data_IF_345758244955
#
_entry.id   IF_345758244955
#
_cell.length_a   1.000
_cell.length_b   1.000
_cell.length_c   1.000
_cell.angle_alpha   90.00
_cell.angle_beta   90.00
_cell.angle_gamma   90.00
#
_symmetry.space_group_name_H-M   'P 1'
#
loop_
_entity.id
_entity.type
_entity.pdbx_description
1 polymer ?
#
# COMPACT_ATOMS: atom_id res chain seq x y z
N UNK A 1 15.11 23.71 48.54
CA UNK A 1 14.69 24.12 47.54
C UNK A 1 16.08 23.15 46.14
N UNK A 2 16.35 22.04 45.55
CA UNK A 2 17.05 22.06 44.62
C UNK A 2 16.22 22.05 43.61
N UNK A 3 17.28 22.89 42.56
CA UNK A 3 16.62 23.32 41.26
C UNK A 3 17.02 21.84 40.51
N UNK A 4 16.14 21.53 40.15
CA UNK A 4 16.16 20.38 38.93
C UNK A 4 16.26 20.97 37.72
N UNK A 5 17.31 21.28 37.21
CA UNK A 5 17.74 21.95 36.18
C UNK A 5 17.75 20.41 35.11
N UNK A 6 16.11 20.31 34.94
CA UNK A 6 16.60 18.88 33.92
C UNK A 6 17.12 18.92 32.78
N UNK A 7 18.14 18.39 32.35
CA UNK A 7 19.29 18.05 31.08
C UNK A 7 18.07 17.80 29.94
N UNK A 8 17.82 19.24 29.55
CA UNK A 8 17.33 19.57 28.11
C UNK A 8 18.12 19.00 26.82
N UNK A 9 18.06 17.57 26.81
CA UNK A 9 18.53 16.90 25.77
C UNK A 9 18.85 17.77 24.18
N UNK A 10 19.57 18.04 23.41
CA UNK A 10 19.35 19.01 22.12
C UNK A 10 18.54 17.96 21.35
N UNK A 11 17.59 18.75 20.60
CA UNK A 11 17.11 18.13 19.51
C UNK A 11 18.26 17.33 18.33
N UNK A 12 17.64 15.82 18.27
CA UNK A 12 18.47 15.07 16.99
C UNK A 12 19.46 16.03 16.07
N UNK A 13 20.65 15.58 16.00
CA UNK A 13 21.00 16.00 14.61
C UNK A 13 20.21 15.87 13.43
N UNK A 14 19.31 14.60 13.05
CA UNK A 14 18.86 14.37 11.18
C UNK A 14 17.22 15.38 11.42
N UNK A 15 17.10 15.80 12.32
CA UNK A 15 15.89 17.01 12.34
C UNK A 15 16.92 18.39 11.28
N UNK A 16 17.70 18.83 11.39
CA UNK A 16 18.45 19.49 11.13
C UNK A 16 19.02 19.36 9.53
N UNK A 17 18.99 18.34 9.23
CA UNK A 17 19.32 17.67 7.95
C UNK A 17 18.06 18.07 6.65
N UNK A 18 19.37 18.44 5.70
CA UNK A 18 18.60 19.40 4.58
C UNK A 18 17.52 18.04 3.78
N UNK A 19 17.49 17.25 3.40
CA UNK A 19 16.36 16.10 3.20
C UNK A 19 15.37 15.98 3.74
N UNK A 20 15.71 16.18 5.23
CA UNK A 20 14.17 16.28 5.89
C UNK A 20 13.16 17.36 5.82
N UNK A 21 14.14 18.38 5.74
CA UNK A 21 13.45 20.06 5.97
C UNK A 21 12.80 19.96 4.65
N UNK A 22 13.16 19.21 3.11
CA UNK A 22 12.58 19.11 2.02
C UNK A 22 11.48 18.40 2.18
N UNK A 23 11.50 17.50 3.03
CA UNK A 23 10.32 16.41 2.82
C UNK A 23 9.54 16.67 3.75
N UNK A 24 10.06 17.33 4.86
CA UNK A 24 8.99 18.50 5.66
C UNK A 24 8.04 19.21 4.97
N UNK A 25 8.39 20.16 4.28
CA UNK A 25 7.89 21.00 3.57
C UNK A 25 7.31 19.93 2.15
N UNK A 26 7.43 19.05 1.75
CA UNK A 26 6.30 18.70 0.71
C UNK A 26 5.20 17.89 1.74
N UNK A 27 5.51 17.64 2.62
CA UNK A 27 4.42 16.79 3.82
C UNK A 27 3.22 17.62 3.68
N UNK A 28 4.07 19.44 4.11
CA UNK A 28 2.71 20.39 4.31
C UNK A 28 2.21 20.99 3.47
N UNK A 29 2.81 21.09 2.44
CA UNK A 29 2.51 21.25 0.60
C UNK A 29 1.32 20.03 0.51
N UNK A 30 1.40 18.63 0.65
CA UNK A 30 0.48 17.50 0.59
C UNK A 30 -0.41 17.45 1.35
N UNK A 31 -0.61 17.63 2.98
CA UNK A 31 -1.15 18.15 3.45
C UNK A 31 -2.26 19.47 3.46
N UNK A 32 -2.14 20.56 2.95
CA UNK A 32 -2.75 21.39 2.69
C UNK A 32 -3.33 21.23 0.89
N UNK A 33 -2.91 20.22 -0.09
CA UNK A 33 -3.78 20.23 -0.87
C UNK A 33 -4.81 19.00 -0.87
N UNK A 34 -4.34 18.01 0.21
CA UNK A 34 -5.24 17.19 0.73
C UNK A 34 -6.38 17.51 1.49
N UNK A 35 -6.43 18.42 2.12
CA UNK A 35 -7.54 19.07 2.95
C UNK A 35 -8.51 19.96 1.96
N UNK A 36 -8.41 20.09 0.46
CA UNK A 36 -8.93 21.46 -0.54
C UNK A 36 -10.11 19.83 -1.38
N UNK A 37 -9.31 18.82 -1.25
CA UNK A 37 -10.02 17.62 -2.03
C UNK A 37 -11.39 17.09 -1.34
N UNK A 38 -12.18 16.68 -2.26
CA UNK A 38 -13.38 16.36 -2.13
C UNK A 38 -13.66 15.03 -2.18
N UNK A 39 -14.23 14.41 -1.59
CA UNK A 39 -14.38 12.64 -1.40
C UNK A 39 -14.32 12.30 -2.73
N UNK A 40 -14.96 12.73 -3.96
CA UNK A 40 -15.28 12.75 -5.41
C UNK A 40 -13.86 12.44 -6.40
N UNK A 41 -12.96 13.63 -5.37
CA UNK A 41 -11.54 14.04 -6.25
C UNK A 41 -10.86 12.54 -5.74
N UNK A 42 -10.78 12.10 -4.89
CA UNK A 42 -10.12 11.47 -4.09
C UNK A 42 -10.20 9.64 -4.33
N UNK A 43 -11.26 9.56 -4.77
CA UNK A 43 -11.71 8.49 -5.93
C UNK A 43 -11.31 8.74 -6.89
N UNK A 44 -11.29 9.95 -7.98
CA UNK A 44 -10.61 9.72 -9.46
C UNK A 44 -9.21 9.54 -8.99
N UNK A 45 -8.57 10.39 -8.30
CA UNK A 45 -6.49 10.23 -7.78
C UNK A 45 -6.45 8.95 -7.81
N UNK A 46 -7.46 8.07 -6.72
CA UNK A 46 -7.46 6.42 -6.97
C UNK A 46 -7.32 5.80 -7.94
N UNK A 47 -7.81 6.03 -9.03
CA UNK A 47 -8.79 5.49 -9.78
C UNK A 47 -7.32 5.43 -10.61
N UNK A 48 -6.89 6.81 -10.74
CA UNK A 48 -5.64 7.09 -12.17
C UNK A 48 -4.53 6.53 -11.09
N UNK A 49 -4.16 6.62 -9.78
CA UNK A 49 -2.82 6.11 -9.53
C UNK A 49 -2.79 4.16 -9.56
N UNK A 50 -4.23 3.55 -9.69
CA UNK A 50 -4.52 2.09 -9.80
C UNK A 50 -4.02 1.93 -11.33
N UNK A 51 -4.31 2.53 -12.45
CA UNK A 51 -3.86 2.65 -13.58
C UNK A 51 -2.65 2.63 -13.96
N UNK A 52 -1.94 3.56 -13.41
CA UNK A 52 -0.52 4.22 -13.19
C UNK A 52 0.37 2.70 -12.79
N UNK A 53 -0.45 2.60 -11.81
CA UNK A 53 0.16 1.11 -11.05
C UNK A 53 0.27 -0.37 -11.77
N UNK A 54 -1.00 -0.33 -12.14
CA UNK A 54 -1.14 -1.46 -13.66
C UNK A 54 -0.64 -1.27 -14.47
N UNK A 55 -0.07 -0.35 -15.26
CA UNK A 55 0.83 -0.17 -16.43
C UNK A 55 2.30 -0.51 -15.82
N UNK A 56 2.60 -0.22 -14.82
CA UNK A 56 3.43 -0.49 -13.71
C UNK A 56 4.00 -2.44 -13.48
N UNK A 57 3.29 -2.38 -13.50
CA UNK A 57 2.55 -4.03 -12.96
C UNK A 57 2.61 -4.67 -14.03
N UNK A 58 2.12 -4.53 -15.47
CA UNK A 58 2.18 -5.20 -16.88
C UNK A 58 3.15 -5.00 -17.39
N UNK A 59 3.95 -3.63 -17.64
CA UNK A 59 4.85 -3.29 -18.14
C UNK A 59 6.37 -3.98 -17.37
N UNK A 60 5.83 -4.26 -16.56
CA UNK A 60 7.27 -5.23 -16.06
C UNK A 60 7.11 -6.49 -16.32
N UNK A 61 6.44 -6.85 -15.84
CA UNK A 61 5.48 -8.68 -16.62
C UNK A 61 6.25 -8.77 -17.71
N UNK A 62 5.92 -8.07 -19.12
CA UNK A 62 5.62 -7.62 -20.61
C UNK A 62 7.81 -7.73 -20.71
N UNK A 63 8.52 -6.58 -19.69
CA UNK A 63 9.66 -6.35 -19.87
C UNK A 63 10.72 -7.86 -19.44
N UNK A 64 10.29 -8.35 -18.37
CA UNK A 64 10.45 -9.55 -17.99
C UNK A 64 10.76 -10.61 -18.53
N UNK A 65 9.17 -10.72 -19.61
CA UNK A 65 8.79 -11.86 -20.17
C UNK A 65 9.64 -11.90 -21.96
N UNK A 66 10.21 -10.38 -22.13
CA UNK A 66 10.22 -10.31 -23.74
C UNK A 66 11.69 -10.62 -23.33
N UNK A 67 12.85 -10.47 -21.97
CA UNK A 67 14.31 -11.08 -21.74
C UNK A 67 14.72 -12.49 -21.75
N UNK A 68 13.23 -12.56 -21.10
CA UNK A 68 13.46 -14.34 -20.60
C UNK A 68 13.40 -15.21 -21.56
N UNK A 69 12.09 -15.54 -22.09
CA UNK A 69 11.82 -15.81 -23.07
C UNK A 69 12.63 -15.34 -24.63
N UNK A 70 12.86 -15.04 -24.68
CA UNK A 70 13.40 -14.73 -26.51
C UNK A 70 15.22 -15.50 -26.69
N UNK A 71 15.41 -15.98 -25.56
CA UNK A 71 16.46 -16.95 -25.86
C UNK A 71 16.06 -18.21 -26.43
N UNK A 72 15.15 -18.36 -25.15
CA UNK A 72 14.12 -20.14 -25.85
C UNK A 72 13.83 -20.33 -26.70
N UNK A 73 12.87 -19.06 -27.42
CA UNK A 73 11.94 -18.93 -28.33
C UNK A 73 13.43 -19.24 -29.55
N UNK A 74 14.38 -18.19 -29.57
CA UNK A 74 15.76 -18.77 -30.65
C UNK A 74 16.87 -19.57 -30.57
N UNK A 75 16.06 -20.70 -29.53
CA UNK A 75 17.41 -21.46 -29.65
C UNK A 75 16.66 -23.12 -30.33
N UNK A 76 15.11 -23.16 -29.73
CA UNK A 76 13.84 -23.60 -30.14
C UNK A 76 13.39 -23.07 -31.57
N UNK A 77 13.67 -22.28 -32.55
CA UNK A 77 13.92 -22.00 -33.57
C UNK A 77 14.77 -22.61 -34.05
N UNK A 78 16.03 -22.47 -34.02
CA UNK A 78 17.62 -23.19 -34.37
C UNK A 78 17.57 -24.26 -34.45
N UNK A 79 16.78 -25.11 -33.37
CA UNK A 79 17.52 -26.36 -33.34
C UNK A 79 16.27 -27.40 -32.64
N UNK A 80 15.35 -26.91 -32.49
CA UNK A 80 14.00 -27.41 -32.18
C UNK A 80 13.87 -28.18 -30.68
N UNK A 81 15.50 -27.86 -30.22
CA UNK A 81 15.25 -28.10 -28.99
C UNK A 81 15.60 -26.80 -28.03
N UNK A 82 15.11 -26.90 -26.31
CA UNK A 82 15.05 -25.97 -25.61
C UNK A 82 16.42 -26.05 -24.54
N UNK A 83 17.05 -27.36 -24.68
CA UNK A 83 18.32 -27.37 -23.79
C UNK A 83 19.13 -26.62 -24.31
N UNK A 84 20.33 -26.22 -22.91
CA UNK A 84 21.32 -25.60 -23.01
C UNK A 84 21.27 -23.80 -22.90
N UNK A 85 20.17 -23.56 -22.94
CA UNK A 85 20.42 -21.96 -22.51
C UNK A 85 20.16 -21.57 -20.78
N UNK A 86 21.01 -20.61 -20.63
CA UNK A 86 21.76 -20.53 -19.26
C UNK A 86 20.59 -19.65 -18.29
N UNK A 87 19.67 -20.41 -18.02
CA UNK A 87 18.24 -20.09 -16.91
C UNK A 87 18.83 -18.92 -16.01
N UNK A 88 19.82 -19.50 -15.18
CA UNK A 88 19.64 -18.25 -14.17
C UNK A 88 20.60 -16.96 -14.68
N UNK A 89 21.87 -16.93 -15.64
CA UNK A 89 22.06 -15.33 -15.95
C UNK A 89 20.75 -14.51 -17.20
N UNK A 90 19.79 -15.34 -17.76
CA UNK A 90 18.69 -14.84 -18.72
C UNK A 90 17.42 -14.49 -17.57
N UNK A 91 17.62 -15.12 -16.28
CA UNK A 91 16.56 -14.84 -15.10
C UNK A 91 17.22 -13.37 -14.88
N UNK A 92 18.45 -12.99 -14.13
CA UNK A 92 18.92 -11.65 -13.56
C UNK A 92 18.69 -10.91 -15.11
N UNK A 93 18.97 -11.06 -16.27
CA UNK A 93 18.24 -9.92 -17.14
C UNK A 93 17.19 -9.98 -17.16
N UNK A 94 16.38 -10.43 -17.29
CA UNK A 94 14.82 -10.63 -16.67
C UNK A 94 14.25 -9.54 -15.83
N UNK A 95 14.92 -9.54 -14.80
CA UNK A 95 14.72 -8.55 -13.59
C UNK A 95 15.16 -7.45 -13.55
N UNK A 96 16.45 -7.29 -14.39
CA UNK A 96 16.43 -5.69 -14.66
C UNK A 96 15.94 -5.15 -16.05
N UNK A 97 15.36 -5.90 -16.83
CA UNK A 97 14.36 -5.44 -17.77
C UNK A 97 12.99 -5.07 -17.00
N UNK A 98 12.43 -5.78 -16.35
CA UNK A 98 11.23 -5.72 -15.17
C UNK A 98 11.33 -4.21 -14.90
N UNK A 99 12.34 -3.89 -14.46
CA UNK A 99 12.47 -2.62 -13.32
C UNK A 99 12.66 -1.53 -14.51
N UNK A 100 13.48 -1.66 -15.30
CA UNK A 100 13.57 -0.47 -16.45
C UNK A 100 12.21 -0.48 -17.09
N UNK A 101 11.53 -1.78 -17.46
CA UNK A 101 9.95 -1.61 -18.02
C UNK A 101 8.67 -1.06 -17.09
N UNK A 102 8.99 -0.92 -15.75
CA UNK A 102 7.83 -1.12 -14.83
C UNK A 102 8.39 0.91 -14.43
N UNK A 103 9.46 1.40 -14.70
CA UNK A 103 9.28 2.73 -14.44
C UNK A 103 8.94 3.52 -15.85
N UNK A 104 9.71 2.99 -17.19
CA UNK A 104 8.90 3.71 -18.18
C UNK A 104 7.91 3.76 -18.52
N UNK A 105 6.94 2.76 -18.54
CA UNK A 105 5.80 2.58 -18.39
C UNK A 105 4.98 3.54 -17.24
N UNK A 106 5.47 3.21 -15.79
CA UNK A 106 4.73 4.00 -14.92
C UNK A 106 4.70 5.57 -15.50
N UNK A 107 6.16 5.92 -15.95
CA UNK A 107 6.07 7.11 -16.42
C UNK A 107 5.22 8.08 -17.99
N UNK A 108 5.58 6.73 -18.71
CA UNK A 108 4.02 6.94 -19.81
C UNK A 108 3.01 7.22 -19.54
N UNK A 109 2.19 6.29 -18.61
CA UNK A 109 0.96 6.10 -18.17
C UNK A 109 0.90 7.40 -17.11
N UNK A 110 1.71 7.48 -16.08
CA UNK A 110 1.42 9.25 -15.69
C UNK A 110 1.48 10.33 -16.59
N UNK A 111 2.00 10.33 -17.47
CA UNK A 111 2.40 11.94 -18.75
C UNK A 111 0.99 11.76 -19.13
N UNK A 112 0.52 10.68 -19.70
CA UNK A 112 -1.18 10.61 -20.22
C UNK A 112 -1.90 10.68 -19.72
N UNK A 113 -1.80 10.58 -18.26
CA UNK A 113 -2.81 10.97 -17.40
C UNK A 113 -3.11 12.31 -16.84
N UNK A 114 -1.54 13.18 -16.81
CA UNK A 114 -1.61 14.58 -17.18
C UNK A 114 -2.22 15.30 -17.83
N UNK A 115 -1.81 15.01 -19.07
CA UNK A 115 -2.74 15.51 -20.75
C UNK A 115 -3.98 15.26 -20.80
N UNK A 116 -4.57 14.01 -20.08
CA UNK A 116 -5.68 13.95 -20.13
C UNK A 116 -6.44 15.37 -18.55
N UNK A 117 -5.88 15.86 -18.18
CA UNK A 117 -6.65 16.74 -16.72
C UNK A 117 -6.10 18.10 -17.69
N UNK A 118 -5.06 18.20 -18.45
CA UNK A 118 -4.64 19.50 -19.13
C UNK A 118 -4.40 19.09 -20.43
N UNK A 119 -5.27 18.70 -21.04
CA UNK A 119 -4.98 19.26 -22.51
C UNK A 119 -4.71 19.85 -23.03
N UNK A 120 -4.92 21.19 -23.19
CA UNK A 120 -4.42 22.65 -23.18
C UNK A 120 -2.81 23.07 -22.76
N UNK A 121 -2.69 22.62 -21.58
CA UNK A 121 -1.58 22.71 -20.82
C UNK A 121 -1.60 24.52 -20.41
N UNK A 122 -2.20 24.29 -19.82
CA UNK A 122 -2.62 25.74 -19.06
C UNK A 122 -2.38 25.92 -17.17
N UNK A 123 -3.03 24.67 -16.95
CA UNK A 123 -2.76 23.89 -15.84
C UNK A 123 -1.24 23.79 -15.47
N UNK A 124 -0.14 22.90 -16.73
CA UNK A 124 0.88 22.99 -16.13
C UNK A 124 1.60 24.77 -16.42
N UNK A 125 1.47 25.49 -17.17
CA UNK A 125 2.23 27.17 -16.98
C UNK A 125 2.04 27.27 -15.95
N UNK A 126 0.35 27.26 -15.46
CA UNK A 126 0.04 28.10 -14.35
C UNK A 126 0.64 27.42 -12.83
N UNK A 127 0.71 25.85 -12.83
CA UNK A 127 1.90 25.05 -11.68
C UNK A 127 3.32 25.72 -11.98
N UNK A 128 3.65 25.53 -13.04
CA UNK A 128 4.94 26.12 -13.27
C UNK A 128 5.45 26.97 -12.72
N UNK A 129 4.57 28.57 -12.96
CA UNK A 129 4.52 29.85 -12.71
C UNK A 129 4.46 30.17 -10.70
N UNK A 130 3.60 29.03 -10.90
CA UNK A 130 3.53 29.28 -9.10
C UNK A 130 4.64 28.69 -8.65
N UNK A 131 5.70 27.79 -8.55
CA UNK A 131 6.75 27.30 -8.30
C UNK A 131 7.58 28.00 -8.32
N UNK A 132 7.71 29.07 -9.60
CA UNK A 132 8.31 29.89 -10.05
C UNK A 132 9.09 31.14 -8.98
N UNK A 133 7.78 31.57 -8.38
CA UNK A 133 7.41 32.24 -7.72
C UNK A 133 7.94 32.44 -6.11
N UNK A 134 7.81 30.89 -6.22
CA UNK A 134 8.18 30.31 -4.61
C UNK A 134 9.36 30.39 -4.62
N UNK A 135 10.36 30.41 -5.80
CA UNK A 135 11.95 29.93 -5.57
C UNK A 135 12.17 31.33 -5.56
N UNK A 136 12.13 32.15 -6.21
CA UNK A 136 12.14 33.57 -6.14
C UNK A 136 12.23 34.19 -4.88
N UNK A 137 10.93 33.92 -3.78
CA UNK A 137 10.67 34.25 -2.56
C UNK A 137 12.15 33.72 -2.11
N UNK A 138 12.24 32.65 -2.27
CA UNK A 138 13.13 31.96 -1.24
C UNK A 138 14.56 32.18 -1.23
N UNK A 139 15.13 32.93 -2.68
CA UNK A 139 16.32 33.20 -3.15
C UNK A 139 16.50 35.14 -2.56
N UNK A 140 15.73 35.87 -1.89
CA UNK A 140 15.94 36.80 -1.24
C UNK A 140 15.64 36.11 0.37
N UNK A 141 16.58 35.80 1.19
CA UNK A 141 17.43 35.87 2.20
C UNK A 141 16.16 35.84 3.36
N UNK A 142 15.20 35.74 3.64
CA UNK A 142 13.90 35.86 4.15
C UNK A 142 13.94 34.87 5.01
N UNK A 143 14.14 34.15 5.96
CA UNK A 143 14.47 32.98 6.57
C UNK A 143 13.47 32.92 7.77
N UNK A 144 12.58 34.35 8.22
CA UNK A 144 11.70 34.04 9.30
C UNK A 144 10.72 32.83 9.02
N UNK A 145 10.80 32.18 9.32
CA UNK A 145 9.62 31.10 9.23
C UNK A 145 8.26 31.23 8.89
N UNK A 146 8.00 32.24 8.29
CA UNK A 146 6.88 32.03 7.24
C UNK A 146 6.58 30.42 6.70
N UNK A 147 5.68 29.48 7.13
CA UNK A 147 5.23 28.41 6.61
C UNK A 147 4.63 28.91 5.03
N UNK A 148 5.44 28.17 4.08
CA UNK A 148 5.02 29.10 2.73
C UNK A 148 3.32 28.24 2.60
N UNK A 149 2.36 29.04 2.89
CA UNK A 149 0.94 29.30 2.92
C UNK A 149 1.04 28.86 1.35
N UNK A 150 0.43 28.04 0.56
CA UNK A 150 0.94 27.66 -0.98
C UNK A 150 -0.56 28.65 -1.48
N UNK A 151 -1.33 29.17 0.03
CA UNK A 151 -3.31 30.18 -1.07
C UNK A 151 -2.68 31.39 -0.89
N UNK A 152 -2.71 31.68 -2.23
CA UNK A 152 -2.22 33.12 -2.39
C UNK A 152 -3.75 33.32 -1.80
N UNK A 153 -3.36 34.37 -0.44
CA UNK A 153 -4.56 35.29 -0.15
C UNK A 153 -5.34 36.08 -0.64
N UNK A 154 -5.09 36.13 -2.06
CA UNK A 154 -5.00 36.85 -2.96
C UNK A 154 -6.20 36.23 -4.00
N UNK A 155 -6.50 34.87 -4.05
CA UNK A 155 -7.32 34.12 -4.73
C UNK A 155 -8.66 33.70 -4.69
N UNK A 156 -9.26 35.40 -4.35
CA UNK A 156 -10.86 35.64 -3.30
C UNK A 156 -11.21 35.60 -4.74
N UNK A 157 -11.75 34.57 -5.36
CA UNK A 157 -13.13 34.64 -6.32
C UNK A 157 -13.30 33.52 -6.87
N UNK A 158 -12.47 32.12 -7.10
CA UNK A 158 -13.42 31.21 -7.07
C UNK A 158 -12.45 29.96 -6.56
N UNK A 159 -12.92 28.94 -6.09
CA UNK A 159 -12.68 27.78 -5.75
C UNK A 159 -11.71 26.62 -7.01
N UNK A 160 -10.48 26.77 -6.41
CA UNK A 160 -9.78 25.66 -7.48
C UNK A 160 -10.75 24.74 -8.29
N UNK A 161 -10.76 24.84 -9.65
CA UNK A 161 -11.51 23.49 -10.36
C UNK A 161 -11.47 22.51 -10.13
N UNK A 162 -11.80 21.10 -10.25
CA UNK A 162 -11.44 19.62 -9.68
C UNK A 162 -10.66 19.41 -10.44
N UNK A 163 -10.66 19.51 -11.91
CA UNK A 163 -9.08 18.87 -12.41
C UNK A 163 -7.93 19.44 -12.15
N UNK A 164 -7.82 21.09 -11.77
CA UNK A 164 -6.63 21.93 -11.04
C UNK A 164 -6.37 20.94 -10.09
N UNK A 165 -6.98 20.74 -8.78
CA UNK A 165 -6.66 19.79 -7.81
C UNK A 165 -6.15 18.59 -7.86
N UNK A 166 -6.55 18.00 -8.70
CA UNK A 166 -6.04 16.54 -8.93
C UNK A 166 -4.57 16.89 -9.71
N UNK A 167 -5.05 18.00 -10.52
CA UNK A 167 -3.29 17.89 -11.49
C UNK A 167 -2.26 18.24 -10.60
N UNK A 168 -2.56 19.34 -9.28
CA UNK A 168 -1.26 19.87 -8.58
C UNK A 168 -1.14 18.47 -7.74
N UNK A 169 -2.03 17.36 -7.01
CA UNK A 169 -1.76 16.75 -6.47
C UNK A 169 -1.27 15.25 -6.80
N UNK A 170 -1.30 15.31 -8.16
CA UNK A 170 -0.84 14.36 -9.30
C UNK A 170 0.93 14.97 -9.55
N UNK A 171 0.81 16.02 -9.57
CA UNK A 171 2.21 16.83 -10.02
C UNK A 171 3.07 17.11 -8.62
N UNK A 172 2.60 16.82 -7.38
CA UNK A 172 2.98 17.06 -6.29
C UNK A 172 4.14 15.72 -6.11
N UNK A 173 3.40 14.36 -6.34
CA UNK A 173 3.54 12.94 -5.75
C UNK A 173 4.16 12.65 -6.98
N UNK A 174 4.25 13.44 -8.05
CA UNK A 174 4.79 12.59 -9.33
C UNK A 174 4.57 10.92 -9.34
N UNK A 175 5.15 10.22 -10.05
CA UNK A 175 4.77 9.38 -10.17
C UNK A 175 5.61 8.42 -9.34
N UNK A 176 5.68 8.42 -8.19
CA UNK A 176 6.44 7.75 -7.21
C UNK A 176 5.56 6.97 -6.15
N UNK A 177 5.80 5.64 -6.01
CA UNK A 177 4.90 4.73 -5.31
C UNK A 177 3.59 4.71 -5.09
N UNK A 178 3.03 4.76 -6.89
CA UNK A 178 1.11 4.63 -7.27
C UNK A 178 0.58 3.58 -6.88
N UNK A 179 1.10 2.57 -6.48
CA UNK A 179 -0.17 1.90 -5.44
C UNK A 179 -0.06 2.05 -4.37
N UNK A 180 0.77 3.02 -3.47
CA UNK A 180 0.69 3.05 -2.40
C UNK A 180 -0.30 4.58 -2.56
N UNK A 181 -0.32 4.99 -3.35
CA UNK A 181 -1.27 6.57 -3.51
C UNK A 181 -2.49 6.19 -4.38
N UNK A 182 -2.76 4.85 -4.75
CA UNK A 182 -3.56 4.55 -5.06
C UNK A 182 -4.73 4.01 -3.81
N UNK A 183 -4.11 3.42 -2.99
CA UNK A 183 -4.66 3.01 -1.71
C UNK A 183 -5.07 4.17 -0.90
N UNK A 184 -4.04 4.81 -0.61
CA UNK A 184 -4.44 6.08 0.70
C UNK A 184 -5.50 7.00 -0.65
N UNK A 185 -6.05 6.91 -1.23
CA UNK A 185 -6.89 7.93 -1.71
C UNK A 185 -8.10 7.13 -1.81
N UNK A 186 -8.41 6.10 -2.26
CA UNK A 186 -9.41 5.23 -1.81
C UNK A 186 -9.78 4.85 -0.50
N UNK A 187 -8.75 4.56 0.45
CA UNK A 187 -9.39 4.51 1.50
C UNK A 187 -9.71 5.72 2.19
N UNK A 188 -9.44 6.88 2.47
CA UNK A 188 -9.46 8.34 2.31
C UNK A 188 -10.69 8.93 1.93
N UNK A 189 -11.37 8.48 0.67
CA UNK A 189 -12.32 8.73 0.05
C UNK A 189 -13.32 7.63 0.99
N UNK A 190 -13.21 6.47 1.28
CA UNK A 190 -14.28 5.57 2.41
C UNK A 190 -14.43 6.36 3.60
N UNK A 191 -13.14 6.78 4.17
CA UNK A 191 -13.35 7.08 5.62
C UNK A 191 -12.05 8.44 5.33
N UNK A 192 -12.91 9.94 5.57
CA UNK A 192 -12.17 10.78 5.65
C UNK A 192 -10.98 10.85 6.95
N UNK A 193 -11.26 10.23 8.13
CA UNK A 193 -10.22 10.39 9.40
C UNK A 193 -9.30 9.58 9.03
N UNK A 194 -8.71 9.08 8.61
CA UNK A 194 -7.89 7.91 7.51
C UNK A 194 -6.63 8.94 7.06
N UNK A 195 -6.92 10.24 6.82
CA UNK A 195 -5.90 11.42 6.11
C UNK A 195 -4.46 11.48 7.27
N UNK A 196 -3.30 11.55 6.69
CA UNK A 196 -2.35 11.66 7.11
C UNK A 196 -2.64 13.06 8.37
N UNK A 197 -2.26 12.85 9.44
CA UNK A 197 -2.48 13.92 9.97
C UNK A 197 -1.77 15.54 9.84
N UNK A 198 -1.82 16.67 10.70
CA UNK A 198 -1.21 17.41 10.34
C UNK A 198 0.43 17.60 10.21
N UNK A 199 1.47 17.94 9.42
CA UNK A 199 2.75 17.48 10.03
C UNK A 199 3.70 18.59 10.88
N UNK A 200 2.57 19.85 10.82
CA UNK A 200 3.20 20.57 12.08
C UNK A 200 2.82 20.36 13.46
N UNK A 201 2.44 19.92 13.62
CA UNK A 201 1.43 18.94 15.07
C UNK A 201 2.42 17.67 14.85
N UNK A 202 2.84 17.13 13.78
CA UNK A 202 3.30 15.53 14.69
C UNK A 202 4.77 16.00 14.48
N UNK A 203 5.41 17.34 13.68
CA UNK A 203 6.67 17.75 14.27
C UNK A 203 6.74 18.29 15.55
N UNK A 204 6.14 18.76 16.11
CA UNK A 204 5.69 19.16 17.58
C UNK A 204 5.55 18.20 18.68
N UNK A 205 5.22 17.15 18.01
CA UNK A 205 4.83 15.97 19.39
C UNK A 205 5.90 15.68 18.77
N UNK A 206 7.09 15.20 17.71
CA UNK A 206 8.39 14.41 17.81
C UNK A 206 9.25 15.25 18.89
N UNK A 207 9.57 16.98 18.87
CA UNK A 207 9.86 17.52 19.75
C UNK A 207 9.85 17.16 20.90
N UNK A 208 8.19 16.86 21.62
CA UNK A 208 8.08 17.05 22.73
C UNK A 208 8.06 15.40 23.11
N UNK A 209 7.51 14.51 22.37
CA UNK A 209 7.82 12.99 22.80
C UNK A 209 8.98 12.53 21.83
N UNK A 210 10.07 12.32 23.10
CA UNK A 210 11.32 12.00 22.92
C UNK A 210 11.19 10.56 23.00
N UNK A 211 9.67 9.76 22.62
CA UNK A 211 10.02 8.66 22.62
C UNK A 211 9.76 8.18 20.89
N UNK A 212 9.98 6.67 20.29
CA UNK A 212 10.29 6.51 18.97
C UNK A 212 8.77 6.01 18.21
N UNK A 213 9.01 7.06 16.72
CA UNK A 213 8.02 7.51 16.23
C UNK A 213 7.37 6.55 15.93
N UNK A 214 5.82 6.24 16.30
CA UNK A 214 4.43 5.59 16.17
C UNK A 214 4.93 5.31 14.07
N UNK A 215 4.49 3.87 13.96
CA UNK A 215 5.15 3.28 12.82
C UNK A 215 3.99 4.11 12.15
N UNK A 216 4.61 4.98 10.71
CA UNK A 216 3.81 5.43 9.64
C UNK A 216 2.01 4.51 9.24
N UNK A 217 1.36 5.20 9.34
CA UNK A 217 0.00 4.93 8.93
C UNK A 217 0.12 3.51 7.60
N UNK A 218 1.17 3.90 6.64
CA UNK A 218 1.44 2.88 5.51
C UNK A 218 2.08 1.43 5.87
N UNK A 219 2.82 1.79 6.82
CA UNK A 219 3.85 0.56 7.16
C UNK A 219 3.08 0.23 8.83
N UNK A 220 1.67 0.37 9.45
CA UNK A 220 0.89 -0.42 10.02
C UNK A 220 0.83 -1.64 9.89
N UNK A 221 1.13 -3.01 10.05
CA UNK A 221 0.57 -4.18 10.27
C UNK A 221 -1.02 -4.32 9.23
N UNK A 222 -1.47 -3.78 10.43
CA UNK A 222 -3.06 -3.51 9.94
C UNK A 222 -3.25 -2.31 9.49
N UNK A 223 -3.74 -1.85 8.24
CA UNK A 223 -3.71 -0.48 7.96
C UNK A 223 -5.29 -0.64 7.76
N UNK A 224 -6.44 -1.49 8.64
CA UNK A 224 -7.60 -1.45 8.31
C UNK A 224 -8.13 -1.91 9.78
N UNK A 225 -7.79 -1.67 10.46
CA UNK A 225 -8.02 -1.62 12.06
C UNK A 225 -8.72 -3.25 11.86
N UNK A 226 -8.30 -4.32 10.91
CA UNK A 226 -9.22 -5.80 10.93
C UNK A 226 -8.45 -6.37 12.69
N UNK A 227 -7.27 -6.55 12.40
CA UNK A 227 -6.67 -6.97 13.58
C UNK A 227 -6.11 -5.83 14.88
N UNK A 228 -7.40 -5.69 15.27
CA UNK A 228 -7.65 -4.75 16.54
C UNK A 228 -7.70 -5.85 17.40
N UNK A 229 -6.92 -6.56 17.97
CA UNK A 229 -6.77 -7.49 19.15
C UNK A 229 -8.09 -7.14 20.00
N UNK A 230 -9.06 -8.18 20.72
CA UNK A 230 -10.10 -7.74 20.78
C UNK A 230 -10.18 -7.30 22.58
N UNK A 231 -8.85 -7.62 22.85
CA UNK A 231 -8.58 -7.30 24.12
C UNK A 231 -8.20 -4.95 24.31
N UNK A 232 -8.34 -4.79 23.15
CA UNK A 232 -8.21 -3.43 23.35
C UNK A 232 -9.49 -2.53 23.99
N UNK A 233 -10.68 -3.17 24.15
CA UNK A 233 -11.73 -3.21 24.75
C UNK A 233 -12.29 -2.48 26.19
N UNK A 234 -10.74 -2.91 26.63
CA UNK A 234 -10.56 -2.12 28.19
C UNK A 234 -9.86 -1.00 28.68
N UNK A 235 -9.06 -0.53 27.58
CA UNK A 235 -8.50 0.32 28.35
C UNK A 235 -9.31 1.87 27.87
N UNK A 236 -10.83 1.94 27.28
CA UNK A 236 -11.05 3.23 26.72
C UNK A 236 -11.79 3.73 27.89
N UNK A 237 -11.82 3.21 28.94
CA UNK A 237 -12.38 3.91 30.30
C UNK A 237 -11.71 4.09 31.51
N UNK A 238 -10.24 4.60 31.31
CA UNK A 238 -9.64 5.07 32.66
C UNK A 238 -8.95 6.42 32.13
N UNK A 239 -9.71 7.65 30.92
CA UNK A 239 -9.16 8.47 31.71
C UNK A 239 -9.68 9.74 32.93
N UNK A 240 -9.21 9.34 33.31
CA UNK A 240 -9.20 9.48 35.34
C UNK A 240 -8.07 9.43 36.02
N UNK A 241 -7.47 9.92 36.06
CA UNK A 241 -6.52 9.96 37.01
C UNK A 241 -6.64 11.13 38.05
N UNK A 242 -6.37 10.78 39.87
CA UNK A 242 -5.25 11.59 40.03
C UNK A 242 -4.66 10.29 40.91
N UNK A 243 -3.32 10.76 40.93
CA UNK A 243 -2.08 10.21 41.90
C UNK A 243 -2.07 8.41 41.93
N UNK A 244 -1.08 7.95 42.46
CA UNK A 244 -0.67 6.67 43.56
C UNK A 244 0.03 7.28 44.52
N UNK A 245 -0.95 7.28 45.99
CA UNK A 245 -0.67 7.47 46.82
C UNK A 245 0.00 5.88 47.63
N UNK A 246 0.98 6.33 48.24
CA UNK A 246 1.60 4.62 49.05
C UNK A 246 0.94 4.60 50.00
N UNK A 247 0.81 3.44 50.38
CA UNK A 247 0.03 3.14 51.53
C UNK A 247 0.55 0.92 51.27
N UNK A 248 1.33 0.27 51.45
CA UNK A 248 1.10 -1.00 51.61
C UNK A 248 2.09 -1.57 52.79
N UNK A 249 1.49 -2.07 53.53
CA UNK A 249 1.24 -2.55 54.93
C UNK A 249 1.70 -3.97 54.54
N UNK A 250 2.77 -4.55 55.20
CA UNK A 250 2.93 -5.57 55.42
C UNK A 250 2.63 -6.85 56.37
N UNK A 251 2.42 -7.98 55.91
CA UNK A 251 2.08 -9.01 56.72
C UNK A 251 1.36 -10.07 55.67
N UNK A 252 1.84 -11.74 55.80
CA UNK A 252 2.46 -12.51 56.40
C UNK A 252 2.75 -13.83 55.33
N UNK A 253 3.69 -14.33 55.93
CA UNK A 253 4.62 -15.63 55.26
C UNK A 253 3.64 -16.68 55.87
N UNK A 254 3.37 -17.58 54.52
CA UNK A 254 3.78 -18.84 54.46
C UNK A 254 3.38 -19.69 53.40
N UNK A 255 3.54 -20.04 51.89
CA UNK A 255 3.76 -21.49 51.62
C UNK A 255 4.72 -21.19 50.60
N UNK A 256 5.89 -22.47 50.43
CA UNK A 256 6.43 -22.96 50.01
C UNK A 256 6.27 -22.81 48.05
N UNK A 257 7.66 -22.17 47.57
CA UNK A 257 7.32 -22.17 46.06
C UNK A 257 6.59 -22.84 45.38
N UNK A 258 5.37 -22.78 44.63
CA UNK A 258 5.56 -23.48 43.35
C UNK A 258 5.91 -22.62 41.76
N UNK A 259 6.57 -23.71 41.39
CA UNK A 259 7.77 -23.09 40.02
C UNK A 259 6.76 -22.08 39.45
N UNK A 260 7.55 -21.39 38.91
CA UNK A 260 6.73 -20.66 37.58
C UNK A 260 6.26 -21.22 36.47
N UNK A 261 5.29 -20.68 36.16
CA UNK A 261 4.46 -21.35 35.05
C UNK A 261 5.15 -21.19 33.44
N UNK A 262 5.87 -22.09 32.70
CA UNK A 262 6.85 -22.04 32.02
C UNK A 262 5.79 -21.33 30.87
N UNK A 263 6.43 -20.36 30.25
CA UNK A 263 5.58 -19.45 29.29
C UNK A 263 5.04 -20.58 27.94
N UNK A 264 3.91 -20.88 27.94
CA UNK A 264 3.49 -21.81 26.90
C UNK A 264 3.17 -20.95 25.62
N UNK A 265 3.99 -21.24 25.14
CA UNK A 265 4.19 -20.94 23.53
C UNK A 265 2.17 -20.83 22.66
N UNK A 266 2.29 -19.11 22.05
CA UNK A 266 0.75 -19.23 21.60
C UNK A 266 0.26 -20.07 20.68
N UNK A 267 1.17 -20.94 20.09
CA UNK A 267 0.92 -22.02 19.24
C UNK A 267 0.23 -22.78 20.26
N UNK A 268 0.36 -23.62 20.74
CA UNK A 268 -0.37 -24.49 22.17
C UNK A 268 -2.08 -24.12 22.14
N UNK A 269 -2.11 -22.85 22.04
CA UNK A 269 -3.29 -22.24 22.59
C UNK A 269 -4.17 -22.43 21.02
N UNK A 270 -3.70 -22.18 20.22
CA UNK A 270 -4.33 -22.33 18.78
C UNK A 270 -4.68 -23.82 18.42
N UNK A 271 -3.39 -24.99 18.92
CA UNK A 271 -4.31 -26.13 18.66
C UNK A 271 -5.28 -26.92 19.60
N UNK A 272 -5.33 -25.90 20.77
CA UNK A 272 -6.25 -26.43 21.91
C UNK A 272 -7.50 -26.34 21.47
N UNK A 273 -7.68 -24.73 20.99
CA UNK A 273 -8.91 -24.44 20.15
C UNK A 273 -9.21 -25.38 19.02
N UNK A 274 -8.49 -25.94 18.49
CA UNK A 274 -9.04 -26.68 17.33
C UNK A 274 -9.01 -28.32 17.70
N UNK A 275 -8.80 -28.79 18.86
CA UNK A 275 -8.89 -29.88 19.31
C UNK A 275 -10.66 -30.31 19.78
N UNK A 276 -11.34 -28.94 19.96
CA UNK A 276 -12.85 -29.67 19.46
C UNK A 276 -13.67 -29.38 18.31
N UNK A 277 -14.24 -30.70 18.00
CA UNK A 277 -14.79 -30.50 16.93
C UNK A 277 -15.21 -29.11 15.65
N UNK A 278 -14.34 -28.73 15.29
CA UNK A 278 -14.50 -27.38 14.16
C UNK A 278 -14.05 -27.68 13.12
N UNK A 279 -15.21 -28.33 11.75
CA UNK A 279 -14.73 -28.88 10.45
C UNK A 279 -13.77 -27.25 10.09
N UNK A 280 -12.81 -27.79 9.64
CA UNK A 280 -11.75 -26.42 9.06
C UNK A 280 -12.41 -26.03 7.85
N UNK A 281 -12.26 -24.79 7.54
CA UNK A 281 -13.13 -24.34 6.63
C UNK A 281 -12.64 -24.89 5.28
N UNK A 282 -11.34 -25.23 4.97
CA UNK A 282 -10.92 -26.08 4.12
C UNK A 282 -11.58 -27.70 3.69
N UNK A 283 -12.31 -28.20 4.95
CA UNK A 283 -13.07 -29.45 4.73
C UNK A 283 -14.44 -29.15 4.32
N UNK A 284 -15.18 -27.69 4.53
CA UNK A 284 -16.04 -27.80 4.12
C UNK A 284 -15.93 -27.29 2.43
N UNK A 285 -15.02 -27.02 1.72
CA UNK A 285 -14.61 -27.15 0.40
C UNK A 285 -14.52 -28.47 0.03
N UNK A 286 -13.94 -29.69 0.65
CA UNK A 286 -13.41 -30.51 0.04
C UNK A 286 -14.92 -31.61 -0.10
N UNK A 287 -15.55 -30.92 1.06
CA UNK A 287 -17.11 -31.96 1.18
C UNK A 287 -18.26 -31.16 0.99
N UNK A 288 -18.32 -29.80 -0.43
CA UNK A 288 -19.27 -30.13 -1.41
C UNK A 288 -20.13 -29.46 -0.73
N UNK A 289 -20.32 -28.51 0.57
CA UNK A 289 -21.37 -28.30 1.10
C UNK A 289 -21.84 -26.70 0.20
N UNK A 290 -22.53 -27.11 -0.88
CA UNK A 290 -23.23 -25.99 -1.13
C UNK A 290 -24.74 -25.47 -0.07
N UNK A 291 -24.09 -23.85 -0.04
CA UNK A 291 -24.85 -23.21 0.90
C UNK A 291 -26.05 -22.78 -0.23
N UNK A 292 -27.40 -23.05 -0.26
CA UNK A 292 -28.11 -23.14 -1.13
C UNK A 292 -28.69 -21.93 -0.36
N UNK A 293 -28.31 -20.56 -0.71
CA UNK A 293 -28.78 -19.59 -0.09
C UNK A 293 -29.35 -18.51 -1.02
N UNK A 294 -30.31 -18.89 -1.53
CA UNK A 294 -31.45 -18.03 -1.90
C UNK A 294 -32.23 -16.76 -0.95
N UNK A 295 -31.16 -15.73 -1.53
CA UNK A 295 -31.98 -14.43 -1.43
C UNK A 295 -30.76 -13.40 -1.63
N UNK A 296 -31.30 -11.84 -2.30
CA UNK A 296 -30.64 -10.98 -2.21
C UNK A 296 -29.65 -10.16 -2.81
N UNK A 297 -30.06 -9.58 -4.25
CA UNK A 297 -29.64 -9.10 -5.28
C UNK A 297 -28.55 -8.35 -4.63
N UNK A 298 -27.49 -8.50 -4.88
CA UNK A 298 -26.08 -7.13 -5.48
C UNK A 298 -26.14 -7.51 -6.67
N UNK A 299 -25.94 -6.74 -7.77
CA UNK A 299 -25.54 -6.56 -9.16
C UNK A 299 -24.23 -6.54 -9.51
N UNK A 300 -23.41 -7.29 -9.24
CA UNK A 300 -21.96 -7.32 -9.31
C UNK A 300 -21.85 -7.90 -10.89
N UNK A 301 -22.57 -6.82 -11.72
CA UNK A 301 -21.67 -6.51 -13.12
C UNK A 301 -20.53 -6.10 -13.38
N UNK A 302 -19.71 -6.41 -13.00
CA UNK A 302 -18.37 -5.78 -13.15
C UNK A 302 -17.27 -7.37 -13.25
N UNK A 303 -17.63 -8.22 -13.61
CA UNK A 303 -16.27 -9.13 -14.44
C UNK A 303 -15.54 -8.83 -15.43
N UNK A 304 -13.91 -8.17 -15.37
CA UNK A 304 -13.66 -7.60 -16.12
C UNK A 304 -13.17 -8.53 -17.22
N UNK A 305 -14.01 -9.11 -17.15
CA UNK A 305 -13.39 -10.97 -17.77
C UNK A 305 -14.27 -11.44 -19.57
N UNK A 306 -15.17 -10.87 -19.64
CA UNK A 306 -16.54 -10.32 -20.68
C UNK A 306 -15.89 -10.10 -22.12
N UNK A 307 -15.01 -10.50 -22.21
CA UNK A 307 -14.50 -10.33 -24.45
C UNK A 307 -15.76 -10.57 -24.56
N UNK A 308 -16.23 -9.62 -25.63
CA UNK A 308 -17.02 -9.75 -26.12
C UNK A 308 -16.94 -11.07 -27.35
N UNK A 309 -18.20 -11.75 -27.55
CA UNK A 309 -18.09 -13.19 -28.41
C UNK A 309 -18.25 -12.70 -29.34
N UNK A 310 -16.98 -12.86 -30.23
CA UNK A 310 -17.08 -13.02 -31.86
C UNK A 310 -16.03 -14.38 -31.74
N UNK A 311 -16.87 -15.25 -32.33
CA UNK A 311 -16.41 -16.79 -32.48
C UNK A 311 -15.11 -16.43 -33.54
N UNK A 312 -14.33 -17.35 -33.32
CA UNK A 312 -13.89 -18.97 -33.73
C UNK A 312 -12.58 -19.55 -32.66
N UNK A 313 -12.62 -19.23 -31.24
CA UNK A 313 -11.45 -20.18 -30.81
C UNK A 313 -11.35 -21.66 -31.18
N UNK A 314 -10.61 -22.55 -31.29
CA UNK A 314 -10.61 -23.60 -31.07
C UNK A 314 -11.24 -24.64 -29.84
N UNK A 315 -11.95 -25.27 -30.33
CA UNK A 315 -12.91 -25.71 -28.65
C UNK A 315 -11.51 -26.92 -27.92
N UNK A 316 -11.49 -26.66 -26.76
CA UNK A 316 -10.78 -27.19 -25.80
C UNK A 316 -11.65 -28.35 -25.32
N UNK A 317 -11.40 -29.30 -25.94
CA UNK A 317 -12.37 -30.73 -25.80
C UNK A 317 -11.34 -31.33 -24.28
N UNK A 318 -12.38 -30.58 -23.61
CA UNK A 318 -12.05 -30.81 -21.73
C UNK A 318 -12.54 -32.48 -21.68
N UNK A 319 -11.28 -32.85 -21.38
CA UNK A 319 -11.53 -34.81 -21.27
C UNK A 319 -12.46 -34.77 -20.31
N UNK A 320 -13.02 -35.88 -20.61
CA UNK A 320 -14.43 -36.53 -20.19
C UNK A 320 -13.99 -37.23 -18.73
N UNK A 321 -14.81 -37.11 -17.50
CA UNK A 321 -14.34 -38.19 -16.24
C UNK A 321 -13.57 -39.13 -16.21
N UNK A 322 -13.89 -39.94 -17.92
CA UNK A 322 -13.13 -41.32 -17.72
C UNK A 322 -11.64 -41.25 -18.37
N UNK A 323 -11.77 -40.40 -19.71
CA UNK A 323 -10.35 -40.11 -19.78
C UNK A 323 -9.71 -40.02 -18.73
N UNK A 324 -9.33 -38.83 -17.80
CA UNK A 324 -8.65 -38.40 -16.79
C UNK A 324 -8.34 -39.53 -15.69
N UNK A 325 -9.58 -40.64 -15.85
CA UNK A 325 -9.36 -41.74 -14.57
C UNK A 325 -8.31 -42.72 -15.49
N UNK A 326 -8.23 -42.59 -17.10
CA UNK A 326 -7.62 -43.37 -17.45
C UNK A 326 -6.27 -43.27 -18.09
N UNK A 327 -6.27 -41.56 -17.77
CA UNK A 327 -4.97 -41.12 -17.80
C UNK A 327 -4.36 -41.41 -16.88
N UNK A 328 -5.27 -41.38 -15.63
CA UNK A 328 -4.11 -41.56 -14.09
C UNK A 328 -4.03 -42.59 -13.73
N UNK A 329 -4.58 -43.85 -14.24
CA UNK A 329 -3.93 -44.94 -14.67
C UNK A 329 -3.17 -45.50 -15.57
N UNK A 330 -3.22 -45.06 -16.41
CA UNK A 330 -1.74 -45.59 -17.53
C UNK A 330 -0.69 -44.38 -17.29
N UNK A 331 -0.39 -43.67 -15.93
CA UNK A 331 0.69 -43.08 -15.60
C UNK A 331 0.74 -43.79 -14.33
N UNK A 332 0.10 -44.71 -13.24
CA UNK A 332 0.48 -45.34 -12.17
C UNK A 332 0.36 -46.56 -13.07
N UNK A 333 0.21 -47.45 -13.99
CA UNK A 333 0.68 -48.45 -14.71
C UNK A 333 2.31 -48.63 -15.43
N UNK A 334 2.71 -46.97 -15.44
CA UNK A 334 4.09 -46.93 -15.78
C UNK A 334 4.73 -46.71 -17.15
N UNK A 335 3.40 -46.25 -18.06
CA UNK A 335 3.30 -45.25 -19.36
C UNK A 335 4.65 -46.01 -20.10
N UNK A 336 4.40 -47.62 -20.37
CA UNK A 336 5.00 -48.04 -21.29
C UNK A 336 4.50 -48.50 -22.60
N UNK A 337 4.12 -47.11 -23.61
CA UNK A 337 3.22 -47.02 -24.71
C UNK A 337 3.71 -46.07 -25.52
N UNK A 338 4.94 -46.70 -26.49
CA UNK A 338 5.12 -46.26 -27.75
C UNK A 338 4.44 -44.96 -28.63
N UNK A 339 5.89 -43.74 -28.14
CA UNK A 339 5.92 -43.14 -29.33
C UNK A 339 7.58 -42.45 -28.55
#
# INVERSE_FOLDING_TARGET
MADNKGDVKAPPSWLNSPAFQESYQKAIEFYEKDEVLDARDRLELSKKYTSIARAQFIGGWAGFSAVFITPFAYRYYKTGAIRGVKVPRNFVFGLVAMVVSTQLSGSMMYKKKLQELDPTGELAAKYESKINKNKQRNQYGDFEADVPTLIDENQNQNPPSRYQKEFDMMNLLKNGSAPKWAMYFYTTYQNPRRRFPNPVEMMDELKKAQRQPLAPFLHQRDPFGLFKDQNEKNDEKNDAYPNPTKNAKPADNNQLPLEPPKPELSWNKVRQQNSGKATTAWDRIRNGEHLNDNNDGFDDDLDPFEESKSNVGPTINKPTKEEFKNLVEQERNGGSGLF
#
